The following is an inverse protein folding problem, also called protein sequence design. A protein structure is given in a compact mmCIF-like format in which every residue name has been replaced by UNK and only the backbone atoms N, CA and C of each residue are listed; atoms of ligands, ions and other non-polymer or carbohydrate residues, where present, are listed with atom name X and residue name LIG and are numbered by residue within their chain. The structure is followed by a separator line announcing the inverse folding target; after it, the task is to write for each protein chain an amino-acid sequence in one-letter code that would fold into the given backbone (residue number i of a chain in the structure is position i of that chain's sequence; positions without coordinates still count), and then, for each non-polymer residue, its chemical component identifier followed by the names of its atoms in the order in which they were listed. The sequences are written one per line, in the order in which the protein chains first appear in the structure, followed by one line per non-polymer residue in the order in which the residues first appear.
data_IF_117701216063
#
_entry.id   IF_117701216063
#
_cell.length_a   1.000
_cell.length_b   1.000
_cell.length_c   1.000
_cell.angle_alpha   90.00
_cell.angle_beta   90.00
_cell.angle_gamma   90.00
#
_symmetry.space_group_name_H-M   'P 1'
#
loop_
_entity.id
_entity.type
_entity.pdbx_description
1 polymer ?
#
# COMPACT_ATOMS: atom_id res chain seq x y z
N UNK A 1 -48.54 -47.56 142.77
CA UNK A 1 -48.03 -47.78 141.30
C UNK A 1 -48.75 -47.14 140.08
N UNK A 2 -47.74 -45.83 139.99
CA UNK A 2 -46.38 -46.09 139.00
C UNK A 2 -46.71 -46.54 137.81
N UNK A 3 -47.51 -45.94 137.47
CA UNK A 3 -47.75 -46.39 135.48
C UNK A 3 -48.06 -45.25 134.87
N UNK A 4 -48.81 -44.27 135.06
CA UNK A 4 -49.10 -43.04 134.04
C UNK A 4 -48.79 -41.89 134.21
N UNK A 5 -47.57 -41.64 135.38
CA UNK A 5 -46.99 -40.27 135.28
C UNK A 5 -45.24 -40.84 134.58
N UNK A 6 -45.01 -41.90 133.95
CA UNK A 6 -43.73 -42.52 133.51
C UNK A 6 -43.87 -42.71 131.93
N UNK A 7 -45.23 -42.85 131.11
CA UNK A 7 -45.54 -42.95 130.31
C UNK A 7 -46.06 -41.48 129.80
N UNK A 8 -46.76 -40.94 130.15
CA UNK A 8 -46.38 -39.60 129.79
C UNK A 8 -45.29 -38.51 129.55
N UNK A 9 -43.83 -38.76 130.59
CA UNK A 9 -43.21 -38.48 129.79
C UNK A 9 -42.11 -38.82 129.31
N UNK A 10 -42.72 -40.45 128.95
CA UNK A 10 -41.72 -41.02 127.57
C UNK A 10 -41.83 -40.63 126.58
N UNK A 11 -43.67 -40.45 126.51
CA UNK A 11 -44.49 -40.03 125.39
C UNK A 11 -43.81 -38.73 124.60
N UNK A 12 -43.87 -38.06 125.76
CA UNK A 12 -43.40 -36.43 125.96
C UNK A 12 -41.96 -36.49 125.15
N UNK A 13 -41.09 -37.42 125.92
CA UNK A 13 -40.03 -37.44 125.50
C UNK A 13 -39.15 -37.78 123.51
N UNK A 14 -40.35 -38.87 123.61
CA UNK A 14 -40.43 -39.79 122.01
C UNK A 14 -40.85 -38.50 121.62
N UNK A 15 -41.58 -37.49 121.68
CA UNK A 15 -42.32 -36.69 120.75
C UNK A 15 -41.34 -35.66 120.32
N UNK A 16 -40.52 -35.30 121.37
CA UNK A 16 -39.49 -34.36 121.38
C UNK A 16 -38.51 -35.25 120.62
N UNK A 17 -38.19 -36.12 120.74
CA UNK A 17 -36.99 -36.49 120.38
C UNK A 17 -37.26 -36.65 118.49
N UNK A 18 -38.73 -37.09 118.20
CA UNK A 18 -39.39 -37.29 116.59
C UNK A 18 -39.44 -36.06 116.34
N UNK A 19 -39.74 -34.95 117.09
CA UNK A 19 -39.67 -33.49 116.44
C UNK A 19 -38.09 -33.17 116.25
N UNK A 20 -37.37 -33.52 117.25
CA UNK A 20 -35.89 -33.18 117.28
C UNK A 20 -35.26 -33.88 116.24
N UNK A 21 -35.40 -35.17 115.63
CA UNK A 21 -34.98 -35.75 114.86
C UNK A 21 -35.31 -35.67 113.04
N UNK A 22 -36.70 -35.16 113.05
CA UNK A 22 -37.71 -34.92 112.34
C UNK A 22 -37.15 -33.44 111.43
N UNK A 23 -37.43 -32.30 112.73
CA UNK A 23 -36.61 -31.14 112.41
C UNK A 23 -35.40 -31.45 111.86
N UNK A 24 -34.23 -31.85 112.27
CA UNK A 24 -32.77 -32.36 111.97
C UNK A 24 -32.84 -32.54 110.61
N UNK A 25 -33.35 -33.92 110.16
CA UNK A 25 -33.54 -34.75 109.05
C UNK A 25 -34.26 -33.58 108.04
N UNK A 26 -35.41 -32.59 108.24
CA UNK A 26 -35.72 -32.29 106.91
C UNK A 26 -34.09 -30.72 106.99
N UNK A 27 -34.00 -30.01 108.07
CA UNK A 27 -32.90 -29.71 107.79
C UNK A 27 -31.44 -29.32 106.82
N UNK A 28 -31.03 -31.16 107.09
CA UNK A 28 -29.94 -31.91 106.36
C UNK A 28 -30.35 -31.71 104.88
N UNK A 29 -32.00 -32.35 104.57
CA UNK A 29 -32.38 -32.74 103.53
C UNK A 29 -32.55 -31.05 102.67
N UNK A 30 -32.74 -29.89 103.34
CA UNK A 30 -33.07 -28.94 102.80
C UNK A 30 -31.88 -27.86 102.56
N UNK A 31 -30.36 -28.75 103.22
CA UNK A 31 -29.53 -27.97 103.20
C UNK A 31 -28.91 -28.91 101.56
N UNK A 32 -28.70 -30.12 101.85
CA UNK A 32 -28.47 -30.49 100.59
C UNK A 32 -29.19 -29.98 99.17
N UNK A 33 -30.88 -29.79 99.77
CA UNK A 33 -31.52 -29.40 98.21
C UNK A 33 -30.91 -28.07 98.07
N UNK A 34 -30.59 -27.24 98.87
CA UNK A 34 -30.33 -25.51 99.15
C UNK A 34 -28.74 -25.77 98.20
N UNK A 35 -27.79 -26.64 98.70
CA UNK A 35 -26.50 -26.68 97.91
C UNK A 35 -26.76 -27.19 96.39
N UNK A 36 -27.74 -28.54 96.45
CA UNK A 36 -28.07 -28.50 94.89
C UNK A 36 -28.25 -27.72 94.30
N UNK A 37 -29.49 -26.54 94.34
CA UNK A 37 -29.76 -25.60 93.81
C UNK A 37 -28.68 -24.49 93.43
N UNK A 38 -28.36 -23.88 94.42
CA UNK A 38 -27.01 -23.21 94.28
C UNK A 38 -25.59 -23.57 93.26
N UNK A 39 -25.45 -24.85 93.77
CA UNK A 39 -24.39 -25.28 92.15
C UNK A 39 -25.18 -25.19 91.19
N UNK A 40 -26.33 -25.52 90.70
CA UNK A 40 -27.25 -25.24 89.43
C UNK A 40 -27.44 -23.90 89.23
N UNK A 41 -27.89 -23.11 89.80
CA UNK A 41 -27.78 -21.42 90.25
C UNK A 41 -26.41 -21.59 89.13
N UNK A 42 -25.34 -21.99 90.05
CA UNK A 42 -23.89 -21.30 89.80
C UNK A 42 -23.70 -21.73 88.07
N UNK A 43 -24.12 -23.42 88.23
CA UNK A 43 -24.02 -23.37 86.64
C UNK A 43 -24.74 -22.59 85.33
N UNK A 44 -25.74 -22.70 85.86
CA UNK A 44 -26.80 -21.64 84.90
C UNK A 44 -26.12 -20.28 84.43
N UNK A 45 -25.88 -19.74 85.47
CA UNK A 45 -25.36 -18.47 85.62
C UNK A 45 -24.10 -17.84 84.71
N UNK A 46 -22.95 -19.00 84.85
CA UNK A 46 -21.99 -19.54 84.03
C UNK A 46 -22.29 -19.67 82.52
N UNK A 47 -23.29 -20.94 82.30
CA UNK A 47 -23.58 -21.15 81.06
C UNK A 47 -24.46 -19.61 80.43
N UNK A 48 -24.56 -18.54 80.91
CA UNK A 48 -25.74 -17.52 80.35
C UNK A 48 -24.41 -16.63 80.13
N UNK A 49 -23.16 -16.33 81.05
CA UNK A 49 -21.72 -15.69 81.01
C UNK A 49 -21.90 -16.25 79.27
N UNK A 50 -21.31 -17.39 79.21
CA UNK A 50 -20.87 -17.38 77.99
C UNK A 50 -21.49 -17.90 77.00
N UNK A 51 -22.91 -17.67 77.28
CA UNK A 51 -24.09 -17.73 75.51
C UNK A 51 -24.07 -16.07 75.31
N UNK A 52 -23.38 -15.22 76.64
CA UNK A 52 -23.28 -14.05 76.43
C UNK A 52 -22.25 -13.67 75.13
N UNK A 53 -21.18 -14.15 75.88
CA UNK A 53 -20.14 -13.91 75.26
C UNK A 53 -20.11 -14.83 73.77
N UNK A 54 -20.27 -15.67 73.43
CA UNK A 54 -20.85 -16.74 72.10
C UNK A 54 -21.72 -15.75 71.08
N UNK A 55 -22.95 -15.05 71.84
CA UNK A 55 -23.34 -14.27 71.01
C UNK A 55 -23.04 -13.25 70.55
N UNK A 56 -22.15 -12.20 71.66
CA UNK A 56 -21.51 -11.12 71.24
C UNK A 56 -20.22 -11.41 70.25
N UNK A 57 -19.79 -12.42 70.26
CA UNK A 57 -18.54 -13.38 69.46
C UNK A 57 -19.35 -13.28 67.99
N UNK A 58 -20.37 -14.13 67.77
CA UNK A 58 -21.35 -14.42 66.41
C UNK A 58 -21.74 -12.69 65.81
N UNK A 59 -21.70 -11.99 66.90
CA UNK A 59 -22.33 -10.83 66.26
C UNK A 59 -21.46 -9.77 65.67
N UNK A 60 -19.85 -9.86 66.52
CA UNK A 60 -19.01 -9.43 65.86
C UNK A 60 -18.63 -10.11 64.25
N UNK A 61 -18.64 -11.42 64.39
CA UNK A 61 -17.99 -11.93 62.94
C UNK A 61 -19.09 -11.27 61.91
N UNK A 62 -20.97 -11.95 62.16
CA UNK A 62 -21.71 -11.13 61.19
C UNK A 62 -21.52 -9.82 60.71
N UNK A 63 -20.98 -8.87 61.57
CA UNK A 63 -21.06 -7.60 61.50
C UNK A 63 -19.75 -7.68 59.99
N UNK A 64 -18.52 -8.44 60.70
CA UNK A 64 -17.43 -8.30 60.13
C UNK A 64 -17.49 -8.83 58.49
N UNK A 65 -18.63 -9.82 58.31
CA UNK A 65 -18.67 -10.74 57.08
C UNK A 65 -19.73 -9.50 56.36
N UNK A 66 -20.33 -8.81 56.79
CA UNK A 66 -21.44 -8.06 56.03
C UNK A 66 -20.70 -6.86 55.46
N UNK A 67 -19.28 -6.65 55.92
CA UNK A 67 -18.45 -5.15 55.66
C UNK A 67 -17.85 -6.30 54.17
N UNK A 68 -17.12 -7.22 54.57
CA UNK A 68 -16.45 -8.18 53.51
C UNK A 68 -17.47 -8.23 52.64
N UNK A 69 -18.94 -8.36 52.84
CA UNK A 69 -19.71 -8.38 51.38
C UNK A 69 -19.60 -7.22 50.66
N UNK A 70 -19.90 -6.25 51.50
CA UNK A 70 -20.09 -4.76 50.76
C UNK A 70 -18.83 -4.54 50.18
N UNK A 71 -17.80 -4.82 50.28
CA UNK A 71 -16.02 -4.16 49.87
C UNK A 71 -16.30 -5.33 48.45
N UNK A 72 -16.45 -6.88 48.04
CA UNK A 72 -16.54 -7.53 47.26
C UNK A 72 -17.61 -7.27 46.27
N UNK A 73 -18.87 -6.85 47.02
CA UNK A 73 -19.51 -6.17 45.55
C UNK A 73 -19.27 -5.10 45.12
N UNK A 74 -18.77 -3.88 45.88
CA UNK A 74 -18.15 -2.72 45.06
C UNK A 74 -17.02 -3.15 44.71
N UNK A 75 -16.11 -4.37 44.46
CA UNK A 75 -14.89 -4.49 43.78
C UNK A 75 -15.60 -5.16 42.42
N UNK A 76 -16.61 -6.23 42.78
CA UNK A 76 -17.20 -7.09 41.75
C UNK A 76 -17.59 -5.99 40.69
N UNK A 77 -18.96 -4.68 41.39
CA UNK A 77 -19.03 -3.93 40.13
C UNK A 77 -17.93 -2.87 39.55
N UNK A 78 -17.17 -2.17 40.24
CA UNK A 78 -15.64 -2.04 39.80
C UNK A 78 -15.18 -2.63 38.17
N UNK A 79 -14.92 -4.01 38.67
CA UNK A 79 -14.31 -4.93 37.75
C UNK A 79 -15.04 -5.04 36.56
N UNK A 80 -16.55 -5.13 36.80
CA UNK A 80 -17.73 -5.23 35.36
C UNK A 80 -17.32 -4.00 34.74
N UNK A 81 -17.12 -2.69 35.11
CA UNK A 81 -17.13 -1.61 34.61
C UNK A 81 -15.60 -1.95 33.60
N UNK A 82 -15.07 -2.43 34.43
CA UNK A 82 -13.82 -2.22 33.82
C UNK A 82 -14.00 -3.31 32.29
N UNK A 83 -14.41 -4.45 32.70
CA UNK A 83 -14.71 -5.40 31.74
C UNK A 83 -15.54 -4.91 30.20
N UNK A 84 -16.29 -3.83 30.81
CA UNK A 84 -17.10 -3.11 29.93
C UNK A 84 -16.63 -2.25 29.22
N UNK A 85 -15.08 -1.54 29.53
CA UNK A 85 -14.67 -0.48 28.66
C UNK A 85 -13.63 -1.19 28.08
N UNK A 86 -12.48 -2.44 28.58
CA UNK A 86 -11.78 -2.89 27.94
C UNK A 86 -12.94 -3.54 26.37
N UNK A 87 -13.76 -4.72 26.80
CA UNK A 87 -14.78 -4.29 25.73
C UNK A 87 -15.36 -3.43 24.57
N UNK A 88 -15.35 -2.77 24.92
CA UNK A 88 -15.43 -1.22 23.82
C UNK A 88 -14.36 -0.71 23.25
N UNK A 89 -12.87 -0.95 23.73
CA UNK A 89 -11.47 -0.48 23.62
C UNK A 89 -11.50 -1.71 22.55
N UNK A 90 -11.52 -2.95 22.62
CA UNK A 90 -11.59 -3.96 21.84
C UNK A 90 -11.94 -3.49 20.43
N UNK A 91 -13.70 -3.62 20.41
CA UNK A 91 -14.10 -3.41 19.25
C UNK A 91 -14.01 -2.05 18.44
N UNK A 92 -13.60 -1.37 19.14
CA UNK A 92 -12.77 -0.36 18.39
C UNK A 92 -11.91 -0.49 17.59
N UNK A 93 -10.98 -0.72 18.36
CA UNK A 93 -9.23 -1.50 18.20
C UNK A 93 -9.54 -2.61 17.03
N UNK A 94 -10.35 -3.11 17.07
CA UNK A 94 -10.72 -4.05 15.59
C UNK A 94 -11.57 -3.26 14.97
N UNK A 95 -12.12 -2.53 14.68
CA UNK A 95 -12.55 -1.56 13.58
C UNK A 95 -11.66 -1.08 12.92
N UNK A 96 -10.51 -0.20 14.51
CA UNK A 96 -9.57 0.49 13.26
C UNK A 96 -8.63 -0.56 12.69
N UNK A 97 -8.06 -1.76 12.36
CA UNK A 97 -7.69 -2.64 11.98
C UNK A 97 -7.89 -2.94 10.67
N UNK A 98 -9.23 -3.35 10.91
CA UNK A 98 -9.86 -3.41 9.83
C UNK A 98 -9.93 -2.51 8.69
N UNK A 99 -10.10 -0.97 9.24
CA UNK A 99 -9.83 -0.15 8.10
C UNK A 99 -8.40 0.06 7.76
N UNK A 100 -7.50 -0.11 8.35
CA UNK A 100 -6.43 -0.40 8.37
C UNK A 100 -5.66 -0.71 7.13
N UNK A 101 -5.87 -2.52 7.23
CA UNK A 101 -6.30 -3.82 5.97
C UNK A 101 -6.85 -3.12 4.80
N UNK A 102 -7.47 -2.44 4.99
CA UNK A 102 -7.98 -2.13 3.21
C UNK A 102 -7.30 -1.35 3.08
N UNK A 103 -6.52 0.14 3.72
CA UNK A 103 -6.47 1.11 3.40
C UNK A 103 -4.74 0.67 2.75
N UNK A 104 -4.56 -0.84 3.30
CA UNK A 104 -2.93 -1.20 2.97
C UNK A 104 -3.27 -1.54 1.42
N UNK A 105 -4.44 -2.69 1.28
CA UNK A 105 -5.15 -3.59 -0.23
C UNK A 105 -5.36 -2.56 -0.78
N UNK A 106 -5.71 -1.45 -0.93
CA UNK A 106 -5.94 -0.59 -1.94
C UNK A 106 -4.71 0.36 -1.85
N UNK A 107 -4.06 0.86 -1.06
CA UNK A 107 -2.55 1.42 -1.33
C UNK A 107 -1.09 0.28 -2.14
N UNK A 108 -1.45 -0.80 -2.08
CA UNK A 108 -0.67 -1.82 -2.62
C UNK A 108 -1.37 -2.62 -3.91
N UNK A 109 -2.81 -2.39 -4.50
CA UNK A 109 -3.07 -2.23 -5.92
C UNK A 109 -2.22 -1.14 -6.44
N UNK A 110 -2.84 0.29 -6.11
CA UNK A 110 -2.37 1.31 -6.52
C UNK A 110 -0.76 1.25 -6.75
N UNK A 111 -0.02 0.56 -5.69
CA UNK A 111 1.73 0.08 -5.98
C UNK A 111 1.87 -0.38 -7.28
N UNK A 112 0.89 -1.14 -7.51
CA UNK A 112 1.37 -2.54 -8.22
C UNK A 112 0.98 -1.84 -9.91
N UNK A 113 -0.60 -1.17 -9.84
CA UNK A 113 -0.67 -0.41 -11.11
C UNK A 113 0.34 1.27 -11.58
N UNK A 114 0.75 1.53 -10.24
CA UNK A 114 1.93 2.52 -10.90
C UNK A 114 3.18 1.95 -11.33
N UNK A 115 3.28 1.22 -11.06
CA UNK A 115 4.93 -0.16 -11.73
C UNK A 115 4.54 -0.05 -12.78
N UNK A 116 3.17 -0.89 -13.01
CA UNK A 116 2.88 -1.23 -14.52
C UNK A 116 2.82 -0.33 -15.31
N UNK A 117 2.61 0.81 -15.28
CA UNK A 117 2.49 2.10 -15.50
C UNK A 117 4.18 2.59 -16.29
N UNK A 118 4.86 2.42 -15.28
CA UNK A 118 6.06 2.50 -15.62
C UNK A 118 6.84 1.89 -16.48
N UNK A 119 6.19 0.76 -16.43
CA UNK A 119 7.27 -0.30 -17.48
C UNK A 119 6.75 -0.33 -18.92
N UNK A 120 5.58 0.29 -18.80
CA UNK A 120 4.63 0.72 -20.21
C UNK A 120 5.33 2.15 -20.77
N UNK A 121 5.47 2.96 -19.85
CA UNK A 121 5.94 3.93 -20.51
C UNK A 121 7.82 4.23 -20.70
N UNK A 122 8.53 3.17 -20.01
CA UNK A 122 9.80 2.57 -20.09
C UNK A 122 10.39 1.81 -21.56
N UNK A 123 9.15 1.29 -21.89
CA UNK A 123 9.13 0.49 -23.06
C UNK A 123 8.56 1.51 -24.29
N UNK A 124 7.49 1.80 -23.94
CA UNK A 124 7.34 3.51 -25.35
C UNK A 124 8.82 4.61 -25.31
N UNK A 125 9.70 4.81 -24.14
CA UNK A 125 10.61 5.35 -24.16
C UNK A 125 11.88 5.11 -25.52
N UNK A 126 11.94 3.70 -25.00
CA UNK A 126 12.97 3.13 -25.87
C UNK A 126 12.38 2.85 -27.68
N UNK A 127 10.80 2.86 -27.82
CA UNK A 127 10.53 2.74 -29.50
C UNK A 127 10.70 4.21 -29.35
N UNK A 128 10.46 5.37 -29.11
CA UNK A 128 10.68 6.51 -29.48
C UNK A 128 12.37 6.65 -29.82
N UNK A 129 13.02 6.30 -28.96
CA UNK A 129 14.42 6.40 -29.21
C UNK A 129 14.92 5.74 -30.43
N UNK A 130 14.14 4.48 -31.11
CA UNK A 130 14.92 4.06 -32.06
C UNK A 130 14.12 4.84 -33.06
N UNK A 131 12.88 5.16 -33.00
CA UNK A 131 12.08 5.93 -34.15
C UNK A 131 12.99 6.92 -34.31
N UNK A 132 13.72 7.50 -33.28
CA UNK A 132 14.40 9.14 -33.08
C UNK A 132 15.62 8.94 -34.20
N UNK A 133 16.07 7.90 -33.88
CA UNK A 133 17.86 6.74 -34.47
C UNK A 133 17.52 7.04 -36.08
N UNK A 134 16.43 6.08 -36.38
CA UNK A 134 16.07 5.74 -37.57
C UNK A 134 15.58 7.03 -38.55
N UNK A 135 15.34 8.02 -37.97
CA UNK A 135 14.30 9.39 -38.64
C UNK A 135 16.06 10.26 -39.08
N UNK A 136 17.02 10.29 -38.00
CA UNK A 136 18.51 10.84 -37.98
C UNK A 136 18.94 10.14 -39.19
N UNK A 137 18.91 8.72 -39.28
CA UNK A 137 19.68 8.21 -40.75
C UNK A 137 19.07 8.38 -41.50
N UNK A 138 17.68 8.71 -41.73
CA UNK A 138 17.30 9.11 -42.95
C UNK A 138 17.65 10.40 -43.29
N UNK A 139 17.40 11.63 -42.62
CA UNK A 139 17.76 12.98 -42.74
C UNK A 139 18.88 12.72 -43.08
N UNK A 140 19.82 12.37 -42.71
CA UNK A 140 21.52 12.04 -42.97
C UNK A 140 21.68 11.60 -44.73
N UNK A 141 20.83 10.80 -44.84
CA UNK A 141 20.90 9.76 -46.51
C UNK A 141 19.93 10.99 -47.49
N UNK A 142 19.20 11.32 -46.78
CA UNK A 142 18.57 12.40 -48.02
C UNK A 142 19.23 13.42 -47.97
N UNK A 143 20.25 14.32 -47.37
CA UNK A 143 21.04 15.42 -47.73
C UNK A 143 22.45 14.89 -48.19
N UNK A 144 22.80 13.59 -47.89
CA UNK A 144 23.74 13.01 -48.99
C UNK A 144 22.92 13.16 -50.70
N UNK A 145 22.17 12.40 -50.73
CA UNK A 145 21.34 12.72 -51.99
C UNK A 145 21.04 13.73 -52.59
N UNK A 146 20.64 14.73 -51.70
CA UNK A 146 20.65 16.18 -52.49
C UNK A 146 22.04 16.89 -52.47
N UNK A 147 23.18 16.41 -52.14
CA UNK A 147 24.20 17.04 -52.36
C UNK A 147 24.60 16.47 -53.51
N UNK A 148 24.08 14.70 -53.73
CA UNK A 148 24.88 14.18 -55.06
C UNK A 148 24.28 15.13 -56.58
N UNK A 149 22.99 15.12 -55.88
CA UNK A 149 21.97 15.51 -57.21
C UNK A 149 22.56 17.20 -57.63
N UNK A 150 22.75 17.75 -56.55
CA UNK A 150 23.69 19.25 -56.58
C UNK A 150 24.94 19.42 -58.13
N UNK A 151 25.12 18.31 -57.29
CA UNK A 151 26.55 18.23 -58.10
C UNK A 151 26.36 17.53 -59.54
N UNK A 152 25.66 16.52 -59.67
CA UNK A 152 24.67 16.20 -60.89
C UNK A 152 24.42 17.25 -61.87
N UNK A 153 23.40 18.47 -61.19
CA UNK A 153 22.61 19.27 -62.09
C UNK A 153 23.96 20.09 -62.08
N UNK A 154 25.02 20.92 -61.63
CA UNK A 154 26.26 21.48 -62.23
C UNK A 154 26.87 20.74 -63.15
N UNK A 155 27.42 19.69 -63.36
CA UNK A 155 27.94 19.04 -64.36
C UNK A 155 26.87 18.96 -65.50
N UNK A 156 26.06 18.73 -65.34
CA UNK A 156 24.75 18.86 -66.44
C UNK A 156 25.09 20.08 -67.38
N UNK A 157 24.85 21.52 -66.01
CA UNK A 157 24.73 22.85 -66.78
C UNK A 157 26.04 22.99 -67.54
N UNK A 158 27.26 22.12 -66.92
CA UNK A 158 28.30 22.68 -67.70
C UNK A 158 28.18 21.80 -68.88
N UNK A 159 28.01 20.76 -69.04
CA UNK A 159 28.15 20.15 -70.52
C UNK A 159 27.07 20.62 -71.26
N UNK A 160 26.13 21.39 -70.93
CA UNK A 160 25.01 21.99 -71.97
C UNK A 160 25.84 23.08 -72.37
N UNK A 161 26.42 23.91 -71.60
CA UNK A 161 27.21 25.37 -72.00
C UNK A 161 28.33 25.06 -73.11
N UNK A 162 28.74 23.52 -72.80
CA UNK A 162 30.21 23.17 -73.82
C UNK A 162 29.22 22.60 -75.08
N UNK A 163 28.55 22.23 -75.11
CA UNK A 163 27.23 21.80 -76.24
C UNK A 163 27.15 22.87 -76.72
N UNK A 164 26.62 23.90 -76.08
CA UNK A 164 26.05 25.29 -76.53
C UNK A 164 27.34 26.00 -77.63
N UNK A 165 28.36 26.19 -76.78
CA UNK A 165 29.85 26.71 -77.87
C UNK A 165 30.28 25.97 -78.76
N UNK A 166 30.36 24.88 -78.91
CA UNK A 166 30.58 23.42 -79.83
C UNK A 166 29.03 24.58 -81.00
N UNK A 167 28.56 24.04 -81.11
CA UNK A 167 26.94 23.87 -81.83
C UNK A 167 27.53 25.70 -82.56
N UNK A 168 28.09 26.09 -82.23
CA UNK A 168 28.25 28.13 -82.57
C UNK A 168 29.42 27.85 -83.31
N UNK A 169 30.27 27.26 -83.08
CA UNK A 169 31.55 26.56 -83.42
C UNK A 169 31.18 25.97 -84.98
N UNK A 170 30.04 25.13 -84.93
CA UNK A 170 30.00 24.31 -85.98
C UNK A 170 29.29 25.23 -86.68
N UNK A 171 28.16 26.22 -86.59
CA UNK A 171 27.59 27.01 -87.47
C UNK A 171 28.40 28.09 -87.93
N UNK A 172 29.18 28.71 -87.75
CA UNK A 172 30.06 29.34 -87.79
C UNK A 172 31.22 28.46 -89.07
N UNK A 173 31.38 27.29 -88.82
CA UNK A 173 32.18 27.23 -89.91
C UNK A 173 31.28 26.25 -91.18
N UNK A 174 30.22 26.22 -90.99
CA UNK A 174 29.27 25.91 -91.91
C UNK A 174 28.92 27.20 -92.55
N UNK A 175 28.93 28.19 -91.71
CA UNK A 175 29.12 29.44 -93.17
C UNK A 175 30.21 29.74 -93.96
N UNK A 176 31.22 29.91 -93.47
CA UNK A 176 32.69 29.97 -93.86
C UNK A 176 32.91 28.99 -94.89
N UNK A 177 32.64 27.53 -95.05
CA UNK A 177 32.66 26.33 -95.80
C UNK A 177 31.54 26.88 -97.15
N UNK A 178 30.23 27.49 -96.83
CA UNK A 178 29.41 27.80 -97.52
C UNK A 178 29.76 29.26 -98.40
N UNK A 179 30.59 29.83 -97.77
CA UNK A 179 31.03 31.37 -98.74
C UNK A 179 32.08 30.89 -99.41
N UNK A 180 33.15 29.90 -98.87
CA UNK A 180 34.12 29.23 -99.69
C UNK A 180 34.21 28.40 -101.06
N UNK A 181 32.68 27.90 -100.81
CA UNK A 181 31.89 27.38 -101.62
C UNK A 181 31.19 27.97 -102.86
N UNK A 182 30.92 29.34 -102.31
CA UNK A 182 30.46 30.08 -103.05
C UNK A 182 31.09 30.99 -104.48
N UNK A 183 32.61 30.92 -103.52
CA UNK A 183 33.88 31.44 -103.96
C UNK A 183 34.51 30.58 -105.22
N UNK A 184 34.31 29.29 -104.79
CA UNK A 184 35.32 27.99 -105.28
C UNK A 184 34.58 27.98 -107.35
N UNK A 185 33.03 28.50 -106.69
CA UNK A 185 32.12 28.16 -108.39
C UNK A 185 31.91 29.21 -108.78
N UNK A 186 32.58 30.56 -108.79
CA UNK A 186 32.69 31.47 -108.79
C UNK A 186 33.69 31.86 -109.98
N UNK A 187 34.89 31.44 -109.88
CA UNK A 187 36.47 31.16 -110.07
C UNK A 187 36.28 29.70 -110.92
N UNK A 188 35.37 28.56 -110.74
CA UNK A 188 35.19 27.49 -111.92
C UNK A 188 34.28 28.36 -113.01
N UNK A 189 33.31 29.13 -112.93
CA UNK A 189 32.57 29.99 -113.63
C UNK A 189 33.24 30.22 -114.44
N UNK A 190 34.37 31.64 -114.17
CA UNK A 190 35.59 32.58 -114.57
C UNK A 190 36.44 31.75 -115.54
N UNK A 191 36.92 30.54 -114.82
CA UNK A 191 37.97 29.53 -115.77
C UNK A 191 37.21 28.86 -116.40
N UNK A 192 35.45 28.50 -116.85
CA UNK A 192 35.08 27.85 -117.80
C UNK A 192 34.79 29.24 -118.86
N UNK A 193 34.60 30.06 -118.42
CA UNK A 193 34.69 31.62 -119.62
C UNK A 193 36.01 31.75 -120.37
N UNK A 194 36.84 31.72 -119.55
CA UNK A 194 38.03 32.10 -120.08
C UNK A 194 38.84 30.95 -120.77
N UNK A 195 38.47 29.47 -120.63
CA UNK A 195 38.70 28.38 -121.98
C UNK A 195 37.76 28.24 -122.53
N UNK A 196 36.36 29.04 -122.51
CA UNK A 196 35.68 29.13 -123.82
C UNK A 196 36.24 30.32 -125.03
N UNK A 197 36.76 31.05 -124.38
CA UNK A 197 37.48 32.31 -124.70
C UNK A 197 38.54 32.33 -125.48
N UNK A 198 39.43 31.41 -124.81
CA UNK A 198 40.58 30.68 -125.53
C UNK A 198 40.40 30.23 -126.63
N UNK A 199 39.59 29.09 -126.63
CA UNK A 199 39.02 27.63 -127.52
C UNK A 199 38.67 29.00 -128.88
N UNK A 200 37.69 29.80 -128.50
CA UNK A 200 37.16 30.33 -129.69
C UNK A 200 38.65 31.36 -130.22
N UNK A 201 39.26 31.71 -129.47
CA UNK A 201 40.40 32.27 -130.25
C UNK A 201 41.33 31.48 -131.40
N UNK A 202 41.43 30.36 -131.10
CA UNK A 202 42.06 29.40 -131.95
C UNK A 202 41.55 29.30 -133.31
N UNK A 203 42.60 29.93 -134.75
CA UNK A 203 41.91 29.94 -135.46
C UNK A 203 41.92 28.64 -136.44
N UNK A 204 40.33 28.47 -137.56
CA UNK A 204 39.93 27.54 -138.00
C UNK A 204 40.65 26.07 -138.51
N UNK A 205 41.76 26.79 -138.79
CA UNK A 205 42.74 25.73 -139.76
C UNK A 205 43.54 25.00 -138.57
N UNK A 206 43.47 25.54 -137.12
CA UNK A 206 44.33 24.60 -136.40
C UNK A 206 43.26 23.62 -136.04
N UNK A 207 43.57 22.47 -134.99
CA UNK A 207 43.27 21.62 -134.35
C UNK A 207 43.03 21.59 -133.01
N UNK A 208 41.62 22.06 -132.51
CA UNK A 208 41.35 22.27 -131.47
C UNK A 208 41.59 21.18 -130.00
N UNK A 209 42.11 21.78 -128.76
CA UNK A 209 42.21 20.66 -127.99
C UNK A 209 41.00 20.15 -127.41
N UNK A 210 41.32 19.20 -126.88
CA UNK A 210 39.80 18.08 -126.26
C UNK A 210 39.12 18.86 -125.28
N UNK A 211 39.82 19.44 -124.59
CA UNK A 211 38.75 20.41 -123.59
C UNK A 211 38.09 21.71 -124.57
N UNK A 212 38.31 21.69 -125.96
CA UNK A 212 37.49 22.59 -126.37
C UNK A 212 36.71 21.36 -126.86
#
# INVERSE_FOLDING_TARGET
MSLIGRSINLALALLVCVSVAGTAGATLYYQESVEQLDSENSDLEQRNEQLREDLEETRQELQATRERLRELNESLETTRSDVGQVSENLEETEGQLESTEDELSSTRQDLQAAQNRVQELEGRVETLEDRNQELQTRANNLESTNQDLRAERDDLQQDVDELSDEVNRLESDVSELRTRNEQLRQENEQLRDALAEACAAIPPNETKPSEC
#
